data_IF_475975380161
#
_entry.id   IF_475975380161
#
_cell.length_a   1.000
_cell.length_b   1.000
_cell.length_c   1.000
_cell.angle_alpha   90.00
_cell.angle_beta   90.00
_cell.angle_gamma   90.00
#
_symmetry.space_group_name_H-M   'P 1'
#
loop_
_entity.id
_entity.type
_entity.pdbx_description
1 polymer ?
#
# COMPACT_ATOMS: atom_id res chain seq x y z
N UNK A 1 -0.27 -20.08 -4.97
CA UNK A 1 -1.15 -19.59 -5.77
C UNK A 1 -1.69 -18.17 -5.77
N UNK A 2 -1.35 -17.56 -6.78
CA UNK A 2 -1.33 -15.84 -6.81
C UNK A 2 -2.84 -15.52 -7.14
N UNK A 3 -2.90 -14.66 -6.21
CA UNK A 3 -4.90 -14.05 -6.39
C UNK A 3 -3.79 -13.22 -7.05
N UNK A 4 -5.07 -12.58 -8.19
CA UNK A 4 -5.26 -11.35 -9.08
C UNK A 4 -5.80 -10.48 -8.30
N UNK A 5 -4.87 -9.48 -8.02
CA UNK A 5 -5.31 -8.03 -7.27
C UNK A 5 -5.80 -6.80 -8.23
N UNK A 6 -6.75 -6.29 -8.17
CA UNK A 6 -7.01 -5.07 -8.89
C UNK A 6 -7.34 -3.94 -8.17
N UNK A 7 -6.67 -2.80 -8.77
CA UNK A 7 -6.85 -1.87 -7.94
C UNK A 7 -7.74 -0.81 -8.66
N UNK A 8 -8.36 -0.12 -7.81
CA UNK A 8 -9.31 1.16 -8.42
C UNK A 8 -8.17 2.24 -8.94
N UNK A 9 -9.29 2.61 -9.93
CA UNK A 9 -8.43 4.06 -10.51
C UNK A 9 -8.02 4.88 -9.72
N UNK A 10 -8.62 5.09 -8.24
CA UNK A 10 -8.48 6.47 -7.71
C UNK A 10 -7.26 6.12 -6.97
N UNK A 11 -6.47 4.76 -6.97
CA UNK A 11 -5.41 4.54 -6.15
C UNK A 11 -4.41 4.93 -7.35
N UNK A 12 -4.51 4.73 -8.29
CA UNK A 12 -3.11 5.58 -9.01
C UNK A 12 -3.27 7.04 -8.72
N UNK A 13 -3.97 7.65 -8.86
CA UNK A 13 -3.74 9.40 -7.99
C UNK A 13 -3.55 9.49 -6.54
N UNK A 14 -4.16 8.79 -5.57
CA UNK A 14 -3.74 8.52 -4.33
C UNK A 14 -2.30 8.27 -4.35
N UNK A 15 -2.00 7.05 -4.89
CA UNK A 15 -0.33 6.60 -5.01
C UNK A 15 0.84 7.24 -5.22
N UNK A 16 0.48 8.62 -6.59
CA UNK A 16 1.04 9.67 -7.12
C UNK A 16 1.14 10.72 -6.14
N UNK A 17 0.24 11.30 -5.84
CA UNK A 17 0.26 12.29 -4.69
C UNK A 17 1.04 11.88 -3.39
N UNK A 18 0.83 10.78 -2.95
CA UNK A 18 1.59 9.95 -1.81
C UNK A 18 3.21 9.88 -2.16
N UNK A 19 3.34 9.49 -2.91
CA UNK A 19 4.81 9.46 -3.53
C UNK A 19 5.56 10.66 -3.40
N UNK A 20 4.53 11.66 -4.61
CA UNK A 20 5.36 13.14 -4.54
C UNK A 20 5.61 14.09 -3.57
N UNK A 21 4.40 13.54 -2.17
CA UNK A 21 4.22 13.93 -1.13
C UNK A 21 5.58 13.74 -0.34
N UNK A 22 6.13 12.22 -0.33
CA UNK A 22 7.14 11.75 0.61
C UNK A 22 8.33 11.93 -0.41
N UNK A 23 8.71 12.16 -2.03
CA UNK A 23 9.35 12.54 -2.41
C UNK A 23 9.97 13.98 -1.90
N UNK A 24 9.29 14.95 -1.65
CA UNK A 24 9.26 16.21 -1.51
C UNK A 24 9.70 16.26 0.35
N UNK A 25 9.18 15.60 1.06
CA UNK A 25 9.74 15.46 2.37
C UNK A 25 10.96 15.18 2.42
N UNK A 26 11.82 14.22 1.80
CA UNK A 26 13.08 13.92 1.86
C UNK A 26 13.08 12.78 0.24
N UNK A 27 14.72 12.99 -0.23
CA UNK A 27 15.29 12.57 -1.76
C UNK A 27 15.30 11.40 -1.07
N UNK A 28 14.39 10.39 -2.09
CA UNK A 28 14.68 8.60 -1.92
C UNK A 28 13.34 8.03 -0.73
N UNK A 29 12.39 8.83 -0.07
CA UNK A 29 11.89 8.74 0.80
C UNK A 29 10.27 7.73 -0.28
N UNK A 30 10.28 8.35 -1.48
CA UNK A 30 8.88 7.89 -2.47
C UNK A 30 9.64 6.75 -2.88
N UNK A 31 10.82 6.30 -3.19
CA UNK A 31 10.95 4.92 -3.51
C UNK A 31 11.11 3.87 -2.18
N UNK A 32 11.71 4.61 -1.49
CA UNK A 32 11.01 3.52 0.07
C UNK A 32 9.55 3.75 0.23
N UNK A 33 9.03 3.95 -0.18
CA UNK A 33 7.38 3.81 0.43
C UNK A 33 7.19 2.82 -0.88
N UNK A 34 7.35 2.91 -2.16
CA UNK A 34 6.77 2.41 -3.23
C UNK A 34 7.50 0.48 -2.93
N UNK A 35 8.89 0.74 -2.06
CA UNK A 35 9.55 -0.43 -1.80
C UNK A 35 8.51 -1.16 -0.54
N UNK A 36 7.72 0.01 0.62
CA UNK A 36 7.20 -1.08 1.04
C UNK A 36 6.18 -1.65 1.15
N UNK A 37 5.21 -0.46 -0.46
CA UNK A 37 4.01 -1.17 -1.06
C UNK A 37 4.31 -2.62 -1.20
N UNK A 38 5.31 -2.67 -2.01
CA UNK A 38 5.76 -4.16 -2.60
C UNK A 38 5.85 -5.45 -1.78
N UNK A 39 6.25 -5.11 -1.10
CA UNK A 39 6.01 -5.89 0.08
C UNK A 39 4.86 -6.31 0.58
N UNK A 40 4.10 -5.47 1.22
CA UNK A 40 3.16 -5.69 1.61
C UNK A 40 1.94 -6.05 0.53
N UNK A 41 1.65 -5.65 -0.94
CA UNK A 41 1.06 -6.08 -1.97
C UNK A 41 1.48 -7.69 -2.22
N UNK A 42 2.75 -8.25 -2.08
CA UNK A 42 3.38 -9.55 -1.95
C UNK A 42 2.68 -10.41 -0.66
N UNK A 43 2.53 -9.51 0.22
CA UNK A 43 2.38 -10.37 1.74
C UNK A 43 0.88 -10.54 1.52
N UNK A 44 0.14 -9.73 0.75
CA UNK A 44 -2.09 -10.07 0.85
C UNK A 44 -1.74 -11.17 -0.14
N UNK A 45 -1.18 -11.00 -1.49
CA UNK A 45 -1.11 -12.15 -2.70
C UNK A 45 -1.27 -13.45 -1.43
N UNK A 46 0.27 -13.38 -0.74
CA UNK A 46 0.53 -14.78 -0.25
C UNK A 46 -0.74 -15.01 0.58
N UNK A 47 -0.99 -14.23 1.66
CA UNK A 47 -1.92 -14.30 3.10
C UNK A 47 -3.17 -13.31 3.29
N UNK A 48 -3.84 -13.47 1.83
CA UNK A 48 -4.86 -12.54 1.96
C UNK A 48 -5.90 -12.58 3.45
N UNK A 49 -6.00 -13.90 4.49
CA UNK A 49 -6.67 -14.03 5.33
C UNK A 49 -6.27 -13.43 6.23
N UNK A 50 -4.25 -12.78 6.44
CA UNK A 50 -3.91 -12.54 7.68
C UNK A 50 -4.03 -11.21 8.38
N UNK A 51 -5.31 -10.32 7.78
CA UNK A 51 -5.16 -9.37 7.91
C UNK A 51 -6.86 -9.29 8.91
N UNK A 52 -7.22 -8.44 9.71
CA UNK A 52 -8.09 -8.58 10.45
C UNK A 52 -8.86 -7.29 9.04
N UNK A 53 -10.49 -7.54 9.29
CA UNK A 53 -11.24 -7.03 8.51
C UNK A 53 -11.90 -5.95 9.56
N UNK A 54 -11.87 -4.86 8.49
CA UNK A 54 -12.32 -3.66 9.41
C UNK A 54 -14.20 -3.09 8.88
N UNK A 55 -14.64 -3.66 7.57
CA UNK A 55 -15.35 -3.27 7.41
C UNK A 55 -16.23 -4.18 5.93
N UNK A 56 -17.18 -5.16 6.28
CA UNK A 56 -17.75 -5.90 5.71
C UNK A 56 -16.68 -7.02 4.84
N UNK A 57 -16.06 -6.91 3.96
CA UNK A 57 -14.97 -7.67 3.50
C UNK A 57 -13.98 -7.42 3.13
N UNK A 58 -13.72 -6.03 3.70
CA UNK A 58 -12.47 -5.20 3.29
C UNK A 58 -11.39 -5.27 4.61
N UNK A 59 -10.34 -5.60 4.42
CA UNK A 59 -9.17 -5.73 5.11
C UNK A 59 -8.44 -4.39 5.19
N UNK A 60 -7.52 -4.00 6.70
CA UNK A 60 -6.81 -2.76 6.56
C UNK A 60 -5.00 -3.38 6.68
N UNK A 61 -4.38 -2.78 5.97
CA UNK A 61 -3.03 -3.14 6.37
C UNK A 61 -2.29 -1.93 6.21
N UNK A 62 -2.14 -0.95 7.02
CA UNK A 62 -1.38 -0.28 6.91
C UNK A 62 0.14 -0.53 6.80
N UNK A 63 1.10 0.16 5.80
CA UNK A 63 2.88 0.05 5.56
C UNK A 63 3.23 0.48 6.92
N UNK A 64 3.92 -0.27 6.73
CA UNK A 64 5.27 -0.20 8.20
C UNK A 64 6.01 0.97 8.01
N UNK A 65 6.46 2.43 9.01
CA UNK A 65 6.96 3.39 8.80
C UNK A 65 6.55 4.52 8.20
N UNK A 66 4.91 4.44 7.61
CA UNK A 66 4.69 5.72 7.25
C UNK A 66 3.12 5.94 7.85
N UNK A 67 2.98 7.42 8.56
CA UNK A 67 2.02 7.92 8.97
C UNK A 67 1.06 7.99 8.02
N UNK A 68 -0.48 7.19 8.50
CA UNK A 68 -1.60 7.39 7.52
C UNK A 68 -1.93 9.28 7.85
N UNK A 69 -2.27 10.34 7.35
CA UNK A 69 -2.36 11.56 6.98
C UNK A 69 -3.77 11.24 6.98
#
# INVERSE_FOLDING_TARGET
MTRRIVFRPEVETDLAEAVDWYEMRGQGLGAEFLRSLDAVIAQVQRRPALYPIVFGSARRRCCAGFPTV
#
